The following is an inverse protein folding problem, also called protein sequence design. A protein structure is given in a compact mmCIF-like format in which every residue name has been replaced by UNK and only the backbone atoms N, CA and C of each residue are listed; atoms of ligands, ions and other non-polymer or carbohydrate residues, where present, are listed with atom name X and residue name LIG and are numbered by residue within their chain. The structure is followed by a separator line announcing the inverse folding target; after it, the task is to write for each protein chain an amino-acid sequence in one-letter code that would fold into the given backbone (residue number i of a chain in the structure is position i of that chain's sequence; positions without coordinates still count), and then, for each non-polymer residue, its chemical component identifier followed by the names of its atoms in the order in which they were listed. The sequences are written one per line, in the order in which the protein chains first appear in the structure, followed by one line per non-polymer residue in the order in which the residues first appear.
data_IF_459455059935
#
_entry.id   IF_459455059935
#
_cell.length_a   1.000
_cell.length_b   1.000
_cell.length_c   1.000
_cell.angle_alpha   90.00
_cell.angle_beta   90.00
_cell.angle_gamma   90.00
#
_symmetry.space_group_name_H-M   'P 1'
#
loop_
_entity.id
_entity.type
_entity.pdbx_description
1 polymer ?
#
# COMPACT_ATOMS: atom_id res chain seq x y z
N UNK A 1 -6.08 -55.31 -52.27
CA UNK A 1 -6.79 -54.34 -51.04
C UNK A 1 -6.06 -54.11 -49.93
N UNK A 2 -5.60 -52.99 -49.80
CA UNK A 2 -4.74 -52.11 -48.43
C UNK A 2 -4.91 -50.79 -48.08
N UNK A 3 -6.23 -50.41 -47.60
CA UNK A 3 -6.55 -49.32 -47.34
C UNK A 3 -5.63 -48.54 -46.12
N UNK A 4 -4.69 -48.06 -46.45
CA UNK A 4 -4.19 -47.31 -45.50
C UNK A 4 -4.72 -45.73 -44.46
N UNK A 5 -5.55 -46.00 -43.84
CA UNK A 5 -5.88 -44.88 -42.97
C UNK A 5 -4.67 -43.78 -42.78
N UNK A 6 -4.44 -42.03 -42.61
CA UNK A 6 -4.10 -42.10 -41.94
C UNK A 6 -4.86 -41.16 -40.74
N UNK A 7 -4.51 -41.20 -39.58
CA UNK A 7 -4.52 -41.04 -38.25
C UNK A 7 -4.34 -39.49 -37.88
N UNK A 8 -5.30 -38.59 -38.28
CA UNK A 8 -4.86 -37.38 -37.77
C UNK A 8 -5.06 -37.31 -36.11
N UNK A 9 -3.86 -37.32 -35.84
CA UNK A 9 -3.77 -36.41 -34.54
C UNK A 9 -4.00 -35.46 -33.81
N UNK A 10 -5.05 -34.88 -33.46
CA UNK A 10 -5.90 -33.57 -32.39
C UNK A 10 -5.10 -33.37 -31.80
N UNK A 11 -4.16 -32.26 -32.09
CA UNK A 11 -3.36 -32.15 -30.56
C UNK A 11 -4.22 -30.85 -29.82
N UNK A 12 -4.86 -31.40 -28.49
CA UNK A 12 -5.64 -30.89 -27.70
C UNK A 12 -4.46 -29.84 -26.61
N UNK A 13 -4.46 -28.74 -27.44
CA UNK A 13 -3.69 -27.33 -26.25
C UNK A 13 -4.34 -27.25 -24.99
N UNK A 14 -4.33 -27.72 -23.61
CA UNK A 14 -4.67 -27.86 -22.69
C UNK A 14 -4.41 -25.95 -21.90
N UNK A 15 -5.13 -25.23 -22.51
CA UNK A 15 -5.18 -23.90 -21.71
C UNK A 15 -4.72 -24.17 -20.22
N UNK A 16 -3.40 -23.99 -19.85
CA UNK A 16 -3.26 -23.74 -18.24
C UNK A 16 -3.42 -22.69 -17.82
N UNK A 17 -5.08 -22.19 -16.90
CA UNK A 17 -5.23 -21.13 -16.39
C UNK A 17 -4.08 -20.99 -14.93
N UNK A 18 -3.36 -19.89 -15.27
CA UNK A 18 -2.55 -19.87 -14.02
C UNK A 18 -3.39 -19.18 -13.21
N UNK A 19 -3.21 -19.91 -11.83
CA UNK A 19 -4.19 -18.70 -10.80
C UNK A 19 -2.95 -17.59 -10.75
N UNK A 20 -3.36 -16.41 -11.56
CA UNK A 20 -2.70 -15.36 -10.92
C UNK A 20 -2.51 -15.01 -9.54
N UNK A 21 -1.19 -14.54 -8.78
CA UNK A 21 -1.01 -14.47 -7.59
C UNK A 21 -2.20 -13.07 -7.13
N UNK A 22 -3.00 -13.35 -6.27
CA UNK A 22 -3.89 -12.49 -6.35
C UNK A 22 -3.33 -10.81 -5.31
N UNK A 23 -3.49 -9.90 -5.82
CA UNK A 23 -2.88 -8.91 -4.94
C UNK A 23 -3.86 -8.26 -3.85
N UNK A 24 -3.24 -7.72 -3.37
CA UNK A 24 -3.62 -7.46 -2.15
C UNK A 24 -4.14 -5.75 -2.17
N UNK A 25 -5.61 -5.46 -2.07
CA UNK A 25 -6.13 -3.97 -2.77
C UNK A 25 -5.93 -3.34 -1.31
N UNK A 26 -5.53 -2.27 -1.18
CA UNK A 26 -5.05 -0.83 -0.21
C UNK A 26 -6.13 0.35 -0.77
N UNK A 27 -7.10 0.51 0.07
CA UNK A 27 -7.75 1.50 0.18
C UNK A 27 -7.49 3.04 0.87
N UNK A 28 -6.77 3.60 0.10
CA UNK A 28 -6.17 5.25 0.79
C UNK A 28 -7.46 6.24 1.14
N UNK A 29 -7.82 6.61 1.84
CA UNK A 29 -8.96 7.61 2.28
C UNK A 29 -8.52 8.82 3.00
N UNK A 30 -8.76 9.82 2.40
CA UNK A 30 -8.28 11.25 2.81
C UNK A 30 -10.27 11.78 3.37
N UNK A 31 -10.29 11.49 5.16
CA UNK A 31 -11.17 12.15 6.25
C UNK A 31 -10.64 13.65 6.61
N UNK A 32 -9.66 14.15 6.49
CA UNK A 32 -9.17 15.02 6.81
C UNK A 32 -9.59 16.58 6.49
N UNK A 33 -9.88 17.79 7.23
CA UNK A 33 -10.75 18.15 6.52
C UNK A 33 -10.21 19.53 5.26
N UNK A 34 -9.13 18.34 4.79
CA UNK A 34 -7.92 19.43 3.77
C UNK A 34 -7.67 18.08 2.95
N UNK A 35 -6.75 18.96 1.57
CA UNK A 35 -6.18 18.27 0.77
C UNK A 35 -5.36 17.27 1.58
N UNK A 36 -5.11 15.63 1.10
CA UNK A 36 -4.03 15.34 1.30
C UNK A 36 -3.31 14.31 -0.22
N UNK A 37 -2.36 14.64 -0.21
CA UNK A 37 -1.51 13.80 -1.37
C UNK A 37 -0.89 13.12 -0.89
N UNK A 38 -1.51 11.92 -1.36
CA UNK A 38 -0.73 10.67 -0.70
C UNK A 38 0.05 9.94 -1.54
N UNK A 39 0.78 9.12 -0.85
CA UNK A 39 1.94 9.00 -1.55
C UNK A 39 2.20 7.38 -1.11
N UNK A 40 2.53 6.23 -2.28
CA UNK A 40 3.30 5.13 -2.06
C UNK A 40 4.22 4.68 -2.93
N UNK A 41 4.89 4.35 -2.08
CA UNK A 41 5.82 3.13 -2.73
C UNK A 41 6.35 1.34 -2.55
N UNK A 42 6.86 0.35 -3.15
CA UNK A 42 7.23 0.82 -4.62
C UNK A 42 5.92 1.12 -5.49
N UNK A 43 4.84 0.60 -5.05
CA UNK A 43 3.46 0.70 -5.74
C UNK A 43 2.86 1.87 -5.59
N UNK A 44 2.16 2.42 -6.26
CA UNK A 44 0.68 3.52 -6.28
C UNK A 44 1.78 5.00 -6.33
N UNK A 45 2.94 5.28 -6.44
CA UNK A 45 3.25 6.54 -6.51
C UNK A 45 3.25 7.68 -5.79
N UNK A 46 1.93 8.21 -6.01
CA UNK A 46 0.88 9.36 -5.79
C UNK A 46 -0.09 9.97 -6.09
N UNK A 47 -1.44 10.12 -5.67
CA UNK A 47 -1.80 11.06 -5.91
C UNK A 47 -2.47 12.39 -5.60
N UNK A 48 -3.57 13.12 -5.78
CA UNK A 48 -4.13 13.81 -4.53
C UNK A 48 -5.42 13.63 -4.50
N UNK A 49 -5.67 13.55 -2.94
CA UNK A 49 -7.36 13.56 -2.64
C UNK A 49 -7.56 14.84 -2.03
N UNK A 50 -8.75 15.24 -2.51
CA UNK A 50 -9.79 16.01 -1.75
C UNK A 50 -10.44 15.68 -0.53
N UNK A 51 -11.08 16.57 0.54
CA UNK A 51 -11.66 15.62 1.80
C UNK A 51 -12.46 15.13 1.34
N UNK A 52 -12.85 13.57 1.78
CA UNK A 52 -13.89 12.61 1.32
C UNK A 52 -13.49 11.32 0.53
N UNK A 53 -12.29 12.06 -0.42
CA UNK A 53 -12.48 11.28 -1.75
C UNK A 53 -11.29 9.46 -1.41
N UNK A 54 -10.91 8.54 -2.16
CA UNK A 54 -10.55 7.58 -1.80
C UNK A 54 -9.59 7.05 -2.95
N UNK A 55 -8.46 6.84 -2.66
CA UNK A 55 -7.41 5.79 -3.72
C UNK A 55 -7.31 4.91 -3.75
N UNK A 56 -7.34 3.27 -5.05
CA UNK A 56 -7.23 2.37 -4.41
C UNK A 56 -6.32 1.67 -5.11
N UNK A 57 -5.38 1.00 -4.50
CA UNK A 57 -3.88 0.75 -5.38
C UNK A 57 -3.42 -1.08 -5.46
N UNK A 58 -3.57 -1.44 -5.96
CA UNK A 58 -3.32 -3.26 -6.27
C UNK A 58 -1.70 -3.27 -5.62
N UNK A 59 -1.22 -3.89 -5.01
CA UNK A 59 -0.18 -4.40 -4.28
C UNK A 59 0.29 -5.64 -4.58
N UNK A 60 1.09 -6.01 -5.73
CA UNK A 60 1.54 -7.41 -6.12
C UNK A 60 2.02 -8.14 -4.40
N UNK A 61 1.74 -9.37 -4.56
CA UNK A 61 2.36 -11.03 -3.45
C UNK A 61 3.76 -10.34 -3.17
N UNK A 62 4.54 -10.62 -2.37
CA UNK A 62 5.99 -10.67 -2.29
C UNK A 62 6.52 -9.17 -2.27
N UNK A 63 5.67 -7.86 -1.68
CA UNK A 63 5.98 -6.85 -1.79
C UNK A 63 6.07 -5.88 -0.40
N UNK A 64 6.91 -5.64 -0.17
CA UNK A 64 7.38 -4.97 1.29
C UNK A 64 7.14 -2.74 0.86
N UNK A 65 6.67 -2.42 1.35
CA UNK A 65 6.62 -0.82 0.97
C UNK A 65 5.99 0.01 2.27
N UNK A 66 5.26 1.34 1.58
CA UNK A 66 4.89 2.29 2.72
C UNK A 66 3.62 3.09 2.17
N UNK A 67 3.07 3.46 2.45
CA UNK A 67 2.02 4.52 2.29
C UNK A 67 1.92 5.98 3.41
N UNK A 68 2.25 6.80 2.90
CA UNK A 68 1.31 8.13 3.78
C UNK A 68 1.22 9.39 3.22
N UNK A 69 0.59 10.04 3.68
CA UNK A 69 -0.01 11.49 3.34
C UNK A 69 1.15 12.91 3.55
N UNK A 70 0.71 13.23 2.33
CA UNK A 70 1.43 14.52 2.43
C UNK A 70 0.88 15.79 2.54
N UNK A 71 1.50 16.57 2.94
CA UNK A 71 0.57 17.93 2.88
C UNK A 71 0.95 19.44 2.85
N UNK A 72 0.15 20.34 2.41
CA UNK A 72 0.67 21.98 2.14
C UNK A 72 1.29 21.80 0.72
N UNK A 73 0.81 20.79 -0.30
CA UNK A 73 1.63 20.75 -1.93
C UNK A 73 1.38 21.11 -2.64
N UNK A 74 2.26 22.06 -3.57
CA UNK A 74 1.77 22.97 -4.72
C UNK A 74 2.12 22.28 -5.94
N UNK A 75 1.68 21.59 -6.83
CA UNK A 75 2.32 20.88 -8.31
C UNK A 75 1.79 21.85 -9.55
N UNK A 76 3.06 21.83 -10.37
CA UNK A 76 2.41 21.87 -12.07
C UNK A 76 2.74 20.67 -12.70
N UNK A 77 1.72 20.08 -12.60
CA UNK A 77 2.06 18.90 -13.49
C UNK A 77 2.56 17.99 -12.50
N UNK A 78 3.27 17.28 -12.90
CA UNK A 78 4.39 16.12 -12.40
C UNK A 78 4.89 16.64 -11.07
N UNK A 79 5.21 17.68 -10.86
CA UNK A 79 6.81 18.35 -10.22
C UNK A 79 5.95 19.82 -9.62
N UNK A 80 6.52 19.43 -8.45
CA UNK A 80 5.98 20.74 -7.11
C UNK A 80 7.26 20.64 -5.75
N UNK A 81 6.26 20.64 -4.91
CA UNK A 81 7.05 20.63 -3.42
C UNK A 81 5.47 19.93 -2.68
N UNK A 82 5.80 19.45 -1.06
CA UNK A 82 5.11 19.62 -0.03
C UNK A 82 5.83 20.03 1.10
N UNK A 83 4.53 20.46 1.83
CA UNK A 83 5.90 20.84 3.02
C UNK A 83 6.06 19.96 4.36
N UNK A 84 5.38 18.85 3.89
CA UNK A 84 5.55 17.40 4.87
C UNK A 84 5.51 16.19 4.24
N UNK A 85 6.62 15.04 4.12
CA UNK A 85 6.37 13.88 3.78
C UNK A 85 6.54 14.18 1.73
N UNK A 86 7.28 15.04 1.70
CA UNK A 86 8.16 15.80 0.39
C UNK A 86 8.59 14.23 -0.19
N UNK A 87 9.06 14.13 -1.40
CA UNK A 87 9.30 12.92 -2.16
C UNK A 87 10.30 13.44 -2.93
N UNK A 88 11.30 14.20 -2.54
CA UNK A 88 11.88 14.95 -3.82
C UNK A 88 11.21 15.58 -5.02
N UNK A 89 10.06 16.43 -4.95
CA UNK A 89 9.12 17.04 -5.50
C UNK A 89 8.17 16.56 -6.32
N UNK A 90 8.40 15.06 -6.27
CA UNK A 90 7.60 14.68 -7.39
C UNK A 90 5.87 14.46 -6.89
N UNK A 91 4.76 14.27 -7.69
CA UNK A 91 3.64 14.18 -7.57
C UNK A 91 3.53 12.83 -7.55
N UNK A 92 4.51 11.68 -8.39
CA UNK A 92 4.25 10.62 -8.41
C UNK A 92 5.39 9.74 -7.92
N UNK A 93 5.67 9.25 -6.52
CA UNK A 93 6.98 8.97 -5.88
C UNK A 93 7.65 7.77 -6.48
N UNK A 94 8.59 8.09 -6.19
CA UNK A 94 9.49 6.75 -6.45
C UNK A 94 10.50 6.14 -4.85
N UNK A 95 10.75 7.97 -4.36
CA UNK A 95 11.43 7.79 -3.09
C UNK A 95 10.96 7.86 -1.54
N UNK A 96 11.31 7.52 -0.91
CA UNK A 96 10.22 8.08 0.53
C UNK A 96 10.12 9.26 0.55
N UNK A 97 9.25 9.81 1.55
CA UNK A 97 8.95 11.16 1.58
C UNK A 97 9.95 11.75 2.81
N UNK A 98 10.23 12.78 2.93
CA UNK A 98 11.23 13.47 4.01
C UNK A 98 10.64 13.53 5.27
N UNK A 99 10.98 13.15 6.36
CA UNK A 99 10.52 13.49 7.61
C UNK A 99 9.65 14.95 7.95
N UNK A 100 9.03 15.30 8.67
CA UNK A 100 7.84 14.31 9.35
C UNK A 100 7.00 13.82 8.56
N UNK A 101 6.81 12.40 8.78
CA UNK A 101 5.79 11.41 8.27
C UNK A 101 5.32 10.03 8.79
N UNK A 102 4.30 10.75 8.84
CA UNK A 102 3.28 9.28 9.62
C UNK A 102 2.98 8.09 8.38
N UNK A 103 3.51 6.77 8.58
CA UNK A 103 3.81 5.80 8.07
C UNK A 103 3.26 4.73 8.23
N UNK A 104 2.42 3.95 6.86
CA UNK A 104 1.22 2.62 6.75
C UNK A 104 2.30 2.07 6.46
N UNK A 105 3.38 0.97 7.06
CA UNK A 105 4.22 0.39 6.21
C UNK A 105 3.65 -1.36 6.12
N UNK A 106 3.96 -2.03 5.45
CA UNK A 106 3.56 -3.12 4.76
C UNK A 106 4.58 -4.16 4.20
N UNK A 107 4.21 -5.50 4.65
CA UNK A 107 4.80 -6.39 3.78
C UNK A 107 3.76 -7.19 3.55
N UNK A 108 3.75 -7.83 2.00
CA UNK A 108 2.94 -8.67 2.02
C UNK A 108 3.49 -10.28 1.49
N UNK A 109 2.51 -11.07 1.91
CA UNK A 109 3.16 -12.77 1.25
C UNK A 109 3.50 -12.96 -0.15
N UNK A 110 4.56 -13.35 -0.32
CA UNK A 110 4.48 -14.06 -1.65
C UNK A 110 3.42 -14.98 -2.00
N UNK A 111 4.15 -15.67 -2.88
CA UNK A 111 3.33 -17.26 -3.41
C UNK A 111 4.05 -18.43 -2.38
N UNK A 112 2.91 -18.95 -1.73
CA UNK A 112 2.83 -19.89 -0.70
C UNK A 112 3.27 -19.56 0.71
N UNK A 113 3.14 -17.84 0.91
CA UNK A 113 3.10 -17.83 2.47
C UNK A 113 1.72 -16.88 2.54
N UNK A 114 1.01 -17.46 3.30
CA UNK A 114 -0.66 -17.09 3.73
C UNK A 114 -0.68 -15.71 4.53
N UNK A 115 0.54 -15.46 4.98
CA UNK A 115 0.69 -14.23 6.12
C UNK A 115 1.22 -12.77 5.60
N UNK A 116 0.50 -11.57 5.67
CA UNK A 116 1.57 -10.15 5.65
C UNK A 116 1.39 -10.11 7.11
N UNK A 117 2.62 -8.83 6.85
CA UNK A 117 2.61 -7.62 7.89
C UNK A 117 2.16 -6.45 7.86
N UNK A 118 1.97 -5.68 8.65
CA UNK A 118 1.68 -4.55 8.39
C UNK A 118 1.91 -3.40 10.18
N UNK A 119 2.15 -2.11 10.23
CA UNK A 119 2.30 -1.41 10.80
C UNK A 119 2.22 0.16 10.70
N UNK A 120 1.63 0.99 11.77
CA UNK A 120 1.92 2.43 11.93
C UNK A 120 3.21 2.61 12.24
N UNK A 121 4.18 3.41 11.72
CA UNK A 121 5.41 4.15 11.76
C UNK A 121 5.85 5.38 12.25
N UNK A 122 5.82 6.34 13.01
CA UNK A 122 6.41 7.44 13.35
C UNK A 122 8.14 8.05 13.85
N UNK A 123 8.27 6.84 13.48
CA UNK A 123 9.83 7.02 13.68
C UNK A 123 10.64 8.18 12.68
N UNK A 124 10.14 7.67 11.29
CA UNK A 124 10.26 9.14 10.36
C UNK A 124 9.18 10.34 10.80
N UNK A 125 9.29 10.46 12.29
CA UNK A 125 8.15 11.68 12.79
C UNK A 125 6.94 11.53 12.65
N UNK A 126 6.13 12.78 12.95
CA UNK A 126 4.52 12.65 12.92
C UNK A 126 4.12 13.59 12.26
N UNK A 127 3.28 13.83 10.99
CA UNK A 127 2.65 14.64 10.55
C UNK A 127 1.04 14.98 10.68
N UNK A 128 0.30 13.73 10.62
CA UNK A 128 -0.89 13.75 10.23
C UNK A 128 -1.64 12.39 10.93
N UNK A 129 -3.36 12.70 11.83
CA UNK A 129 -3.20 11.02 12.40
C UNK A 129 -3.65 9.98 11.37
N UNK A 130 -3.36 8.85 11.69
CA UNK A 130 -3.66 7.72 10.45
C UNK A 130 -4.38 6.46 11.48
N UNK A 131 -5.33 5.78 10.25
CA UNK A 131 -5.62 4.62 10.79
C UNK A 131 -5.25 3.80 10.14
N UNK A 132 -4.70 2.40 10.24
CA UNK A 132 -4.49 1.19 9.11
C UNK A 132 -5.32 0.08 9.77
N UNK A 133 -5.85 -0.67 8.86
CA UNK A 133 -6.67 -1.91 9.23
C UNK A 133 -6.41 -2.97 8.08
N UNK A 134 -6.45 -4.14 8.31
CA UNK A 134 -6.70 -5.13 7.21
C UNK A 134 -7.95 -5.93 7.45
N UNK A 135 -8.53 -6.23 6.66
CA UNK A 135 -10.25 -6.86 6.93
C UNK A 135 -10.35 -8.42 7.91
N UNK A 136 -9.10 -8.81 8.07
CA UNK A 136 -8.92 -10.05 8.91
C UNK A 136 -7.63 -9.71 10.43
N UNK A 137 -7.45 -8.96 10.38
CA UNK A 137 -6.52 -7.91 11.63
C UNK A 137 -6.96 -7.08 12.16
N UNK A 138 -6.12 -6.69 13.63
CA UNK A 138 -6.25 -5.40 14.69
C UNK A 138 -6.39 -4.04 13.30
N UNK A 139 -7.43 -2.83 13.67
CA UNK A 139 -6.93 -1.98 13.52
C UNK A 139 -6.08 -0.87 14.32
N UNK A 140 -5.20 -0.58 13.20
CA UNK A 140 -4.40 0.48 14.20
C UNK A 140 -4.86 2.17 14.14
N UNK A 141 -4.54 2.42 15.40
CA UNK A 141 -4.92 4.02 15.11
C UNK A 141 -3.91 5.41 16.49
N UNK A 142 -3.30 5.75 15.23
CA UNK A 142 -3.03 6.84 15.76
C UNK A 142 -2.68 8.14 15.06
N UNK A 143 -3.40 9.11 16.09
CA UNK A 143 -4.02 10.64 15.86
C UNK A 143 -2.85 11.21 16.68
N UNK A 144 -1.57 11.10 17.36
CA UNK A 144 -0.65 11.88 18.16
C UNK A 144 0.53 11.27 17.71
N UNK A 145 1.83 12.25 17.94
CA UNK A 145 3.03 11.69 17.56
C UNK A 145 3.64 10.19 18.46
N UNK A 146 3.02 10.02 20.11
CA UNK A 146 3.90 8.93 20.26
C UNK A 146 2.82 8.20 20.43
N UNK A 147 2.05 7.70 19.19
CA UNK A 147 0.73 6.79 19.92
C UNK A 147 0.61 5.47 20.10
N UNK A 148 0.52 4.78 21.30
CA UNK A 148 0.57 3.13 21.39
C UNK A 148 0.51 2.01 20.21
N UNK A 149 0.05 2.45 19.51
CA UNK A 149 -0.03 2.14 18.18
C UNK A 149 0.85 2.08 17.04
N UNK A 150 1.68 2.79 17.35
CA UNK A 150 3.10 3.35 16.21
C UNK A 150 4.19 2.84 16.94
N UNK A 151 4.96 2.14 15.73
CA UNK A 151 6.66 2.10 15.92
C UNK A 151 7.24 3.69 16.60
N UNK A 152 7.50 4.08 17.54
CA UNK A 152 8.50 5.07 18.04
C UNK A 152 9.98 5.33 17.80
N UNK A 153 10.23 3.59 17.32
CA UNK A 153 12.00 3.91 17.46
C UNK A 153 12.31 2.53 16.97
N UNK A 154 13.17 2.41 15.85
CA UNK A 154 13.67 1.42 14.85
C UNK A 154 13.35 -0.33 15.61
N UNK A 155 13.09 -0.54 16.35
CA UNK A 155 13.40 -1.78 17.41
C UNK A 155 12.25 -2.34 17.98
N UNK A 156 11.17 -1.74 17.86
CA UNK A 156 9.89 -1.73 18.46
C UNK A 156 9.25 -2.65 18.10
N UNK A 157 9.40 -4.09 17.88
CA UNK A 157 8.60 -5.37 16.79
C UNK A 157 7.53 -5.77 17.62
N UNK A 158 7.27 -5.31 18.96
CA UNK A 158 5.98 -5.12 19.47
C UNK A 158 4.72 -4.48 18.53
N UNK A 159 5.40 -3.91 17.48
CA UNK A 159 3.99 -2.78 16.28
C UNK A 159 3.84 -3.48 15.29
N UNK A 160 4.34 -4.44 15.14
CA UNK A 160 4.18 -5.07 14.47
C UNK A 160 2.88 -5.97 14.39
N UNK A 161 1.81 -6.03 13.41
CA UNK A 161 0.65 -7.06 13.01
C UNK A 161 0.29 -7.64 12.04
N UNK A 162 0.03 -8.97 12.09
CA UNK A 162 -0.18 -9.86 10.92
C UNK A 162 -1.58 -9.92 10.16
N UNK A 163 -1.70 -9.65 9.03
CA UNK A 163 -2.95 -10.41 8.44
C UNK A 163 -3.02 -11.69 7.59
N UNK A 164 -4.00 -11.75 7.33
CA UNK A 164 -4.17 -13.44 6.61
C UNK A 164 -3.60 -12.72 5.16
N UNK A 165 -2.96 -13.61 4.45
CA UNK A 165 -2.98 -13.29 3.10
C UNK A 165 -4.18 -13.06 2.00
N UNK A 166 -3.40 -12.56 1.13
CA UNK A 166 -5.27 -11.79 0.23
C UNK A 166 -5.86 -10.69 0.84
N UNK A 167 -5.21 -10.45 1.90
CA UNK A 167 -6.45 -9.90 2.57
C UNK A 167 -6.71 -7.81 1.93
N UNK A 168 -7.76 -7.31 2.25
CA UNK A 168 -8.27 -5.99 1.87
C UNK A 168 -7.78 -5.33 3.08
N UNK A 169 -6.89 -3.93 2.98
CA UNK A 169 -6.35 -3.25 3.66
C UNK A 169 -6.63 -1.84 3.48
N UNK A 170 -7.08 -1.01 4.31
CA UNK A 170 -7.82 0.56 4.36
C UNK A 170 -6.55 1.52 5.17
N UNK A 171 -6.17 2.66 4.41
CA UNK A 171 -5.40 3.56 5.44
C UNK A 171 -6.19 4.54 5.38
N UNK A 172 -6.20 5.19 6.35
CA UNK A 172 -7.53 6.39 6.32
C UNK A 172 -6.63 7.82 7.09
N UNK A 173 -6.70 8.85 6.63
CA UNK A 173 -5.91 10.10 7.12
C UNK A 173 -6.89 10.66 7.83
N UNK A 174 -6.76 11.63 9.37
CA UNK A 174 -7.72 11.60 9.73
C UNK A 174 -9.06 10.60 10.27
N UNK A 175 -8.75 9.75 10.73
CA UNK A 175 -9.49 8.74 11.06
C UNK A 175 -10.69 9.61 12.67
#
# INVERSE_FOLDING_TARGET
MASTTCVSSVLFLLAAFTAGASAATFTIKNNCGYTVWPAGIPVGGGTQLDPGQTWTVNVPPGTSGRFWGRTGCSFNGGSGHCNSGDCAGALSCTLSGQPPATLAEYTIGGTGNPQDYYDISVVDGYNQPMAFSCSTGVGLVCTYPSCPDAYQYPTDDTKTHSCSANSNYQVTFCP
#
